data_IF_145159977011
#
_entry.id   IF_145159977011
#
_cell.length_a   1.000
_cell.length_b   1.000
_cell.length_c   1.000
_cell.angle_alpha   90.00
_cell.angle_beta   90.00
_cell.angle_gamma   90.00
#
_symmetry.space_group_name_H-M   'P 1'
#
loop_
_entity.id
_entity.type
_entity.pdbx_description
1 polymer ?
#
# COMPACT_ATOMS: atom_id res chain seq x y z
N UNK A 1 10.58 16.47 -1.36
CA UNK A 1 11.12 15.14 -1.04
C UNK A 1 9.83 14.36 -0.93
N UNK A 2 10.05 13.16 -1.61
CA UNK A 2 8.64 12.37 -1.08
C UNK A 2 8.99 12.01 -0.04
N UNK A 3 7.63 12.05 1.09
CA UNK A 3 7.81 11.59 2.37
C UNK A 3 6.93 10.98 2.23
N UNK A 4 6.38 9.78 2.18
CA UNK A 4 7.80 8.32 2.80
C UNK A 4 8.64 7.90 1.95
N UNK A 5 9.82 7.36 1.93
CA UNK A 5 10.91 7.00 1.60
C UNK A 5 10.11 5.32 0.39
N UNK A 6 10.95 5.38 -0.42
CA UNK A 6 10.90 4.09 -1.35
C UNK A 6 10.50 3.02 -1.32
N UNK A 7 11.70 3.25 -0.29
CA UNK A 7 11.96 1.79 0.40
C UNK A 7 11.34 1.22 1.51
N UNK A 8 10.88 2.23 2.73
CA UNK A 8 9.69 1.95 3.53
C UNK A 8 8.53 1.70 2.78
N UNK A 9 8.24 1.98 1.93
CA UNK A 9 6.72 1.78 1.04
C UNK A 9 7.14 0.30 0.47
N UNK A 10 8.52 -0.38 -0.06
CA UNK A 10 8.39 -1.73 -0.78
C UNK A 10 8.38 -2.60 0.45
N UNK A 11 9.10 -1.68 1.67
CA UNK A 11 9.18 -2.99 2.91
C UNK A 11 7.41 -3.55 3.40
N UNK A 12 6.11 -2.23 2.86
CA UNK A 12 4.94 -3.34 2.66
C UNK A 12 4.36 -3.29 1.71
N UNK A 13 5.55 -3.38 -0.07
CA UNK A 13 4.36 -3.85 -0.69
C UNK A 13 5.83 -4.55 -1.58
N UNK A 14 5.52 -5.92 -1.81
CA UNK A 14 6.62 -6.39 -2.63
C UNK A 14 6.90 -5.98 -4.41
N UNK A 15 5.74 -4.94 -4.51
CA UNK A 15 6.50 -4.25 -6.23
C UNK A 15 6.17 -2.86 -6.20
N UNK A 16 7.25 -2.27 -7.23
CA UNK A 16 7.01 -0.93 -7.25
C UNK A 16 5.75 -0.77 -8.52
N UNK A 17 5.41 -1.24 -8.88
CA UNK A 17 3.86 -1.26 -10.28
C UNK A 17 2.64 -1.27 -9.02
N UNK A 18 3.17 -2.71 -7.88
CA UNK A 18 1.53 -2.75 -7.12
C UNK A 18 1.52 -1.12 -6.53
N UNK A 19 2.65 -0.72 -5.86
CA UNK A 19 2.50 0.00 -4.52
C UNK A 19 2.27 1.72 -6.10
N UNK A 20 2.94 1.82 -6.65
CA UNK A 20 2.09 2.88 -7.57
C UNK A 20 0.34 2.62 -8.25
N UNK A 21 0.32 1.43 -8.55
CA UNK A 21 -1.25 1.17 -8.91
C UNK A 21 -2.18 1.17 -7.50
N UNK A 22 -1.68 0.76 -6.43
CA UNK A 22 -2.44 0.61 -4.91
C UNK A 22 -2.91 2.28 -4.93
N UNK A 23 -1.65 2.80 -4.79
CA UNK A 23 -1.54 4.48 -4.56
C UNK A 23 -2.25 5.51 -5.25
N UNK A 24 -2.37 5.11 -6.59
CA UNK A 24 -3.47 5.64 -7.76
C UNK A 24 -4.54 5.45 -7.15
N UNK A 25 -4.91 3.96 -6.99
CA UNK A 25 -6.55 4.12 -6.81
C UNK A 25 -7.27 4.61 -5.80
N UNK A 26 -6.14 4.38 -4.37
CA UNK A 26 -6.77 4.86 -3.43
C UNK A 26 -6.71 6.80 -3.64
N UNK A 27 -5.73 7.39 -3.92
CA UNK A 27 -5.79 8.60 -4.13
C UNK A 27 -6.86 9.07 -5.10
N UNK A 28 -6.97 8.34 -5.97
CA UNK A 28 -8.75 8.42 -6.61
C UNK A 28 -9.96 8.44 -5.88
N UNK A 29 -10.08 7.37 -5.17
CA UNK A 29 -11.15 7.27 -3.90
C UNK A 29 -10.92 8.32 -3.09
N UNK A 30 -10.16 9.10 -2.42
CA UNK A 30 -9.76 10.03 -1.65
C UNK A 30 -10.54 11.56 -1.91
N UNK A 31 -10.08 11.67 -3.70
CA UNK A 31 -10.82 12.50 -4.32
C UNK A 31 -12.09 12.48 -4.19
N UNK A 32 -12.66 11.44 -4.82
CA UNK A 32 -14.39 11.17 -4.75
C UNK A 32 -15.05 11.52 -3.42
N UNK A 33 -14.12 10.66 -2.48
CA UNK A 33 -14.69 10.71 -1.13
C UNK A 33 -14.32 11.62 0.17
N UNK A 34 -13.68 12.40 -0.61
CA UNK A 34 -12.75 13.62 0.25
C UNK A 34 -12.22 13.31 1.36
N UNK A 35 -12.03 11.64 1.69
CA UNK A 35 -11.44 10.77 2.47
C UNK A 35 -10.23 10.66 2.95
N UNK A 36 -9.39 10.89 4.23
CA UNK A 36 -8.49 10.65 4.41
C UNK A 36 -8.21 10.22 5.86
N UNK A 37 -6.97 8.75 5.94
CA UNK A 37 -6.65 8.27 7.30
C UNK A 37 -5.94 8.72 8.14
N UNK A 38 -4.95 9.32 7.25
CA UNK A 38 -3.72 10.02 7.91
C UNK A 38 -4.22 11.53 8.55
N UNK A 39 -4.55 11.54 9.93
CA UNK A 39 -4.29 12.90 10.87
C UNK A 39 -4.21 13.94 10.48
N UNK A 40 -2.26 13.77 10.09
CA UNK A 40 -1.63 15.09 10.05
C UNK A 40 -0.45 14.92 8.36
N UNK A 41 -0.88 14.65 7.61
CA UNK A 41 -0.88 14.34 6.09
C UNK A 41 0.45 15.50 5.87
N UNK A 42 1.68 14.99 5.67
CA UNK A 42 2.69 15.99 5.20
C UNK A 42 2.18 16.20 3.40
N UNK A 43 1.32 15.62 2.75
CA UNK A 43 1.40 15.49 1.62
C UNK A 43 0.42 16.46 1.17
N UNK A 44 0.52 17.54 0.18
CA UNK A 44 -0.84 18.29 0.21
C UNK A 44 -1.72 17.55 -1.44
N UNK A 45 -1.29 16.63 -1.98
CA UNK A 45 -1.48 16.18 -3.08
C UNK A 45 -2.08 14.43 -2.65
N UNK A 46 -3.04 14.34 -3.43
CA UNK A 46 -3.95 12.71 -2.96
C UNK A 46 -3.37 11.64 -3.29
N UNK A 47 -2.13 11.64 -3.82
CA UNK A 47 -1.04 10.23 -4.13
C UNK A 47 -0.32 10.59 -2.90
N UNK A 48 0.39 11.53 -2.64
CA UNK A 48 1.12 11.50 -1.32
C UNK A 48 0.82 11.20 -0.03
N UNK A 49 -0.71 11.84 0.41
CA UNK A 49 -1.48 11.53 1.48
C UNK A 49 -1.92 9.47 1.05
N UNK A 50 -1.67 8.89 0.34
CA UNK A 50 -1.92 7.66 0.00
C UNK A 50 -1.02 6.41 0.52
N UNK A 51 0.31 7.15 -0.04
CA UNK A 51 1.66 6.51 0.14
C UNK A 51 2.25 6.55 1.75
N UNK A 52 1.72 7.75 2.18
CA UNK A 52 1.44 7.90 3.55
C UNK A 52 0.45 7.40 4.67
N UNK A 53 -0.52 6.92 4.03
CA UNK A 53 -1.66 5.64 4.60
C UNK A 53 -1.15 4.47 4.08
N UNK A 54 -0.56 4.10 3.40
CA UNK A 54 0.54 2.92 3.12
C UNK A 54 1.33 2.45 3.84
N UNK A 55 2.32 3.65 4.28
CA UNK A 55 3.49 3.74 4.94
C UNK A 55 3.17 3.25 6.63
N UNK A 56 1.94 4.36 6.96
CA UNK A 56 1.36 4.00 8.41
C UNK A 56 0.81 2.65 9.05
N UNK A 57 0.75 2.03 7.16
CA UNK A 57 0.09 0.56 7.45
C UNK A 57 -1.79 0.94 7.64
N UNK A 58 -2.09 2.38 7.28
CA UNK A 58 -3.88 2.11 7.56
C UNK A 58 -4.35 1.86 6.20
N UNK A 59 -4.04 1.63 5.09
CA UNK A 59 -4.11 0.83 3.77
C UNK A 59 -3.54 -0.37 3.75
N UNK A 60 -4.77 -1.49 3.64
CA UNK A 60 -4.09 -3.02 3.25
C UNK A 60 -5.08 -3.34 2.10
N UNK A 61 -4.23 -3.66 0.72
CA UNK A 61 -4.39 -4.49 -0.30
C UNK A 61 -4.63 -5.77 -0.36
N UNK A 62 -5.83 -6.23 -0.94
CA UNK A 62 -5.85 -7.64 -1.35
C UNK A 62 -5.93 -7.96 -2.67
N UNK A 63 -4.80 -9.12 -3.07
CA UNK A 63 -4.78 -9.22 -4.25
C UNK A 63 -5.58 -10.94 -3.99
N UNK A 64 -6.91 -10.59 -4.95
CA UNK A 64 -7.93 -12.06 -5.26
C UNK A 64 -6.95 -13.06 -5.92
N UNK A 65 -6.09 -12.83 -6.09
CA UNK A 65 -4.82 -14.66 -6.50
C UNK A 65 -4.80 -15.06 -5.26
N UNK A 66 -5.57 -16.17 -5.32
CA UNK A 66 -4.94 -17.08 -4.26
C UNK A 66 -3.44 -17.65 -5.00
N UNK A 67 -2.56 -17.30 -3.90
CA UNK A 67 -1.42 -17.76 -4.06
C UNK A 67 -1.34 -18.88 -3.43
N UNK A 68 -1.80 -20.22 -4.26
CA UNK A 68 -0.73 -21.90 -3.85
C UNK A 68 0.28 -21.50 -3.72
N UNK A 69 0.51 -20.97 -2.15
CA UNK A 69 2.11 -21.16 -1.58
C UNK A 69 1.78 -22.60 -1.63
N UNK A 70 2.77 -23.13 -2.17
CA UNK A 70 3.05 -25.19 -2.12
C UNK A 70 4.14 -24.68 -0.64
N UNK A 71 3.32 -25.15 0.62
CA UNK A 71 4.54 -25.52 1.55
C UNK A 71 3.66 -27.44 1.94
N UNK A 72 3.56 -27.82 0.83
CA UNK A 72 3.79 -29.22 1.29
C UNK A 72 4.16 -29.85 2.67
N UNK A 73 3.49 -30.05 3.28
CA UNK A 73 3.50 -30.63 4.63
C UNK A 73 4.87 -31.24 4.61
N UNK A 74 5.72 -30.87 5.53
CA UNK A 74 6.90 -31.77 5.66
C UNK A 74 6.81 -32.57 6.45
N UNK A 75 7.07 -33.68 5.76
CA UNK A 75 6.15 -35.02 7.13
C UNK A 75 7.93 -35.10 7.70
N UNK A 76 8.28 -34.81 9.16
CA UNK A 76 9.31 -35.56 9.15
C UNK A 76 9.12 -36.69 9.59
N UNK A 77 10.16 -37.84 9.12
CA UNK A 77 10.27 -39.55 9.74
C UNK A 77 10.17 -39.71 11.48
#
# INVERSE_FOLDING_TARGET
MLNPSIDSLLNKLNSKYTLVTVASKRARVMQEKNDGMVQNPVSFKSVGKALEEIDAGLLYYTTDKKTAVDTTPTINE
#
